data_IF_093759780529
#
_entry.id   IF_093759780529
#
_cell.length_a   1.000
_cell.length_b   1.000
_cell.length_c   1.000
_cell.angle_alpha   90.00
_cell.angle_beta   90.00
_cell.angle_gamma   90.00
#
_symmetry.space_group_name_H-M   'P 1'
#
loop_
_entity.id
_entity.type
_entity.pdbx_description
1 polymer ?
#
# COMPACT_ATOMS: atom_id res chain seq x y z
N UNK A 1 33.05 -15.14 14.29
CA UNK A 1 30.92 -15.36 14.30
C UNK A 1 30.97 -14.92 12.84
N UNK A 2 29.90 -16.10 12.22
CA UNK A 2 29.42 -16.32 11.04
C UNK A 2 28.21 -15.06 10.63
N UNK A 3 27.64 -14.76 9.38
CA UNK A 3 27.91 -15.26 8.13
C UNK A 3 26.77 -14.04 7.46
N UNK A 4 27.86 -13.50 5.89
CA UNK A 4 27.73 -14.07 5.16
C UNK A 4 26.15 -13.08 4.33
N UNK A 5 26.65 -12.22 3.21
CA UNK A 5 24.74 -11.72 2.69
C UNK A 5 25.60 -11.23 1.25
N UNK A 6 25.10 -12.62 0.27
CA UNK A 6 25.34 -12.13 -1.01
C UNK A 6 24.69 -11.55 -1.99
N UNK A 7 25.24 -10.86 -2.86
CA UNK A 7 25.12 -10.13 -4.16
C UNK A 7 23.72 -10.55 -5.20
N UNK A 8 22.87 -10.72 -5.39
CA UNK A 8 21.77 -11.24 -6.34
C UNK A 8 21.95 -10.27 -7.33
N UNK A 9 22.40 -10.98 -8.59
CA UNK A 9 22.17 -10.70 -9.60
C UNK A 9 20.68 -11.70 -10.17
N UNK A 10 19.96 -10.61 -10.27
CA UNK A 10 18.60 -11.83 -11.22
C UNK A 10 18.09 -11.20 -12.85
N UNK A 11 17.98 -12.57 -13.45
CA UNK A 11 17.56 -12.08 -14.48
C UNK A 11 15.98 -13.03 -14.63
N UNK A 12 15.36 -12.10 -15.63
CA UNK A 12 14.13 -12.35 -16.00
C UNK A 12 14.29 -13.11 -17.17
N UNK A 13 13.15 -14.55 -16.89
CA UNK A 13 12.80 -15.89 -17.72
C UNK A 13 11.22 -15.77 -17.69
N UNK A 14 11.02 -15.88 -19.26
CA UNK A 14 9.50 -16.34 -19.29
C UNK A 14 9.06 -17.46 -20.06
N UNK A 15 8.63 -18.30 -19.61
CA UNK A 15 8.18 -19.65 -20.19
C UNK A 15 7.02 -19.78 -20.01
N UNK A 16 6.72 -19.56 -21.71
CA UNK A 16 5.39 -20.04 -22.21
C UNK A 16 5.58 -21.93 -21.83
N UNK A 17 3.99 -22.31 -21.27
CA UNK A 17 3.79 -23.17 -20.79
C UNK A 17 3.20 -24.29 -22.70
N UNK A 18 4.34 -25.60 -22.79
CA UNK A 18 3.51 -26.20 -24.33
C UNK A 18 3.06 -27.22 -23.40
N UNK A 19 1.87 -27.86 -24.09
CA UNK A 19 1.46 -28.62 -23.56
C UNK A 19 1.75 -29.89 -24.45
N UNK A 20 2.30 -31.04 -23.45
CA UNK A 20 2.64 -32.14 -24.11
C UNK A 20 4.41 -33.08 -23.64
N UNK A 21 4.41 -33.76 -22.51
CA UNK A 21 5.46 -34.78 -22.37
C UNK A 21 5.53 -35.47 -21.00
N UNK A 22 5.77 -36.87 -20.96
CA UNK A 22 5.57 -37.42 -20.03
C UNK A 22 6.51 -37.42 -18.45
N UNK A 23 6.50 -37.68 -17.42
CA UNK A 23 6.77 -37.76 -16.46
C UNK A 23 8.24 -38.88 -16.18
N UNK A 24 8.99 -38.14 -16.07
CA UNK A 24 10.38 -39.13 -15.35
C UNK A 24 11.42 -38.44 -14.63
N UNK A 25 11.94 -38.62 -13.57
CA UNK A 25 12.99 -38.59 -12.63
C UNK A 25 12.92 -37.18 -11.42
N UNK A 26 13.00 -37.15 -10.28
CA UNK A 26 13.10 -36.29 -9.06
C UNK A 26 14.82 -35.89 -8.73
N UNK A 27 15.31 -35.76 -7.71
CA UNK A 27 14.58 -34.54 -6.53
C UNK A 27 15.57 -33.13 -6.47
N UNK A 28 15.02 -32.29 -6.40
CA UNK A 28 15.88 -31.32 -4.80
C UNK A 28 15.32 -30.23 -4.60
N UNK A 29 14.99 -29.86 -3.37
CA UNK A 29 15.14 -28.98 -2.59
C UNK A 29 15.18 -27.70 -3.12
N UNK A 30 14.56 -26.57 -3.10
CA UNK A 30 14.96 -25.60 -3.34
C UNK A 30 13.79 -24.73 -2.36
N UNK A 31 14.04 -24.52 -0.86
CA UNK A 31 13.69 -23.61 -0.03
C UNK A 31 13.45 -22.10 -0.38
N UNK A 32 12.47 -21.73 -1.22
CA UNK A 32 12.68 -20.15 -1.25
C UNK A 32 11.63 -19.65 -0.48
N UNK A 33 12.50 -18.62 0.77
CA UNK A 33 11.52 -17.82 1.55
C UNK A 33 11.39 -16.64 0.55
N UNK A 34 10.53 -16.40 0.59
CA UNK A 34 9.86 -15.35 -0.28
C UNK A 34 8.95 -14.39 1.28
N UNK A 35 9.66 -13.21 1.89
CA UNK A 35 9.05 -12.44 2.05
C UNK A 35 9.05 -11.63 1.15
N UNK A 36 8.35 -11.37 0.50
CA UNK A 36 8.04 -9.97 -0.22
C UNK A 36 7.10 -9.10 0.91
N UNK A 37 7.39 -7.66 1.10
CA UNK A 37 6.35 -7.36 2.02
C UNK A 37 5.40 -6.61 0.88
N UNK A 38 4.12 -7.31 1.46
CA UNK A 38 3.23 -7.07 0.63
C UNK A 38 2.73 -5.58 0.74
N UNK A 39 2.49 -4.68 -0.27
CA UNK A 39 2.17 -3.26 -0.23
C UNK A 39 0.41 -3.59 0.61
N UNK A 40 0.04 -2.93 0.97
CA UNK A 40 -1.42 -2.92 2.04
C UNK A 40 -1.97 -1.98 1.28
N UNK A 41 -3.30 -1.97 0.60
CA UNK A 41 -4.20 -0.48 0.26
C UNK A 41 -4.40 0.04 1.08
N UNK A 42 -4.16 1.29 1.91
CA UNK A 42 -4.89 2.18 2.75
C UNK A 42 -6.39 2.54 2.20
N UNK A 43 -6.54 2.68 0.69
CA UNK A 43 -8.08 3.31 0.10
C UNK A 43 -8.38 2.18 -1.06
N UNK A 44 -9.88 2.05 -0.42
CA UNK A 44 -10.65 0.62 -1.58
C UNK A 44 -10.95 1.29 -2.61
N UNK A 45 -11.13 2.74 -2.64
CA UNK A 45 -11.71 3.62 -4.18
C UNK A 45 -12.90 3.74 -3.60
N UNK A 46 -13.39 3.71 -2.91
CA UNK A 46 -14.85 3.52 -2.82
C UNK A 46 -15.15 5.04 -1.58
N UNK A 47 -14.97 4.19 -0.14
CA UNK A 47 -15.10 5.25 0.84
C UNK A 47 -13.84 6.08 1.48
N UNK A 48 -14.17 6.24 2.33
CA UNK A 48 -13.15 6.95 3.51
C UNK A 48 -13.35 6.13 4.67
N UNK A 49 -13.93 4.68 4.76
CA UNK A 49 -13.42 3.88 5.62
C UNK A 49 -11.63 3.45 6.17
N UNK A 50 -11.20 3.89 7.81
CA UNK A 50 -10.10 3.78 7.97
C UNK A 50 -9.46 5.25 7.81
N UNK A 51 -10.37 6.42 7.90
CA UNK A 51 -9.90 7.59 7.88
C UNK A 51 -11.01 8.26 8.38
N UNK A 52 -9.98 9.53 8.90
CA UNK A 52 -10.93 10.75 9.89
C UNK A 52 -10.50 12.22 9.96
N UNK A 53 -11.01 12.77 10.06
CA UNK A 53 -10.56 14.25 10.07
C UNK A 53 -10.57 14.69 11.68
N UNK A 54 -9.66 15.77 12.11
CA UNK A 54 -8.98 16.47 13.27
C UNK A 54 -10.23 16.38 14.22
N UNK A 55 -10.06 16.51 15.29
CA UNK A 55 -11.37 15.99 16.28
C UNK A 55 -11.70 18.06 16.99
N UNK A 56 -10.61 18.85 16.51
CA UNK A 56 -11.16 19.97 16.57
C UNK A 56 -10.19 21.05 16.27
N UNK A 57 -10.12 22.02 16.43
CA UNK A 57 -9.40 23.51 15.79
C UNK A 57 -7.84 23.18 15.67
N UNK A 58 -7.11 23.09 14.29
CA UNK A 58 -5.71 23.21 14.20
C UNK A 58 -5.45 23.93 13.41
N UNK A 59 -4.34 24.40 13.05
CA UNK A 59 -3.54 25.23 12.42
C UNK A 59 -4.13 25.26 10.84
N UNK A 60 -4.82 24.52 10.63
CA UNK A 60 -5.82 24.29 9.28
C UNK A 60 -6.61 23.97 9.30
N UNK A 61 -7.34 24.34 10.50
CA UNK A 61 -8.68 24.77 10.68
C UNK A 61 -9.62 23.23 11.30
N UNK A 62 -10.73 23.02 11.17
CA UNK A 62 -11.62 21.87 11.94
C UNK A 62 -12.03 20.54 11.65
N UNK A 63 -11.67 20.77 10.33
CA UNK A 63 -11.91 19.25 9.86
C UNK A 63 -12.23 19.49 7.96
N UNK A 64 -12.88 20.55 7.55
CA UNK A 64 -13.06 20.53 5.80
C UNK A 64 -13.65 19.98 5.44
N UNK A 65 -14.20 19.53 4.28
CA UNK A 65 -14.87 18.72 3.49
C UNK A 65 -14.20 17.82 2.96
N UNK A 66 -14.20 16.30 3.03
CA UNK A 66 -13.42 15.40 2.58
C UNK A 66 -14.34 14.09 1.93
N UNK A 67 -13.82 13.59 0.64
CA UNK A 67 -15.39 12.72 0.19
C UNK A 67 -14.23 12.06 -0.56
N UNK A 68 -15.65 10.96 -1.15
CA UNK A 68 -14.97 10.16 -2.45
C UNK A 68 -16.06 10.10 -3.74
N UNK A 69 -15.06 11.03 -4.82
CA UNK A 69 -15.75 11.22 -5.95
C UNK A 69 -15.32 10.66 -7.20
N UNK A 70 -15.33 9.47 -7.82
CA UNK A 70 -14.90 8.62 -8.80
C UNK A 70 -13.91 7.94 -9.00
N UNK A 71 -13.75 7.19 -7.38
CA UNK A 71 -12.57 6.62 -6.85
C UNK A 71 -11.94 7.68 -6.83
N UNK A 72 -11.59 8.61 -6.35
CA UNK A 72 -10.87 9.63 -5.92
C UNK A 72 -11.28 9.98 -4.47
N UNK A 73 -9.96 10.31 -3.45
CA UNK A 73 -10.74 11.46 -2.83
C UNK A 73 -10.06 13.00 -3.05
N UNK A 74 -11.47 13.47 -2.59
CA UNK A 74 -11.45 14.81 -2.56
C UNK A 74 -11.13 15.24 -1.59
N UNK A 75 -11.05 16.67 -1.46
CA UNK A 75 -11.13 17.53 -0.11
C UNK A 75 -11.26 19.30 -0.94
N UNK A 76 -11.79 19.84 0.05
CA UNK A 76 -12.21 20.96 -0.17
C UNK A 76 -12.27 21.64 1.34
N UNK A 77 -12.03 23.10 1.35
CA UNK A 77 -12.04 23.84 2.76
C UNK A 77 -14.21 23.73 3.03
N UNK A 78 -14.39 24.27 3.69
CA UNK A 78 -15.38 24.04 4.55
C UNK A 78 -15.95 25.42 5.39
N UNK A 79 -16.56 26.15 5.29
CA UNK A 79 -16.85 26.62 3.66
C UNK A 79 -15.77 26.93 2.81
N UNK A 80 -15.74 26.97 1.57
CA UNK A 80 -15.31 26.94 0.50
C UNK A 80 -14.71 28.76 0.62
N UNK A 81 -13.71 28.73 0.52
CA UNK A 81 -12.68 29.86 0.59
C UNK A 81 -12.21 30.33 1.83
N UNK A 82 -12.76 29.93 2.94
CA UNK A 82 -12.57 30.22 4.14
C UNK A 82 -11.37 30.04 4.57
N UNK A 83 -10.24 29.29 4.32
CA UNK A 83 -9.29 28.88 5.29
C UNK A 83 -9.32 27.82 6.13
N UNK A 84 -10.84 26.84 6.36
CA UNK A 84 -11.14 25.59 7.07
C UNK A 84 -10.90 24.36 6.24
N UNK A 85 -9.42 24.12 5.89
CA UNK A 85 -9.74 22.72 5.07
C UNK A 85 -8.95 21.63 6.36
N UNK A 86 -8.51 21.66 7.28
CA UNK A 86 -8.55 20.73 8.25
C UNK A 86 -7.24 19.56 7.74
N UNK A 87 -7.06 18.55 8.00
CA UNK A 87 -6.33 17.45 7.74
C UNK A 87 -7.16 16.14 7.46
N UNK A 88 -7.08 15.11 6.52
CA UNK A 88 -7.36 13.40 6.74
C UNK A 88 -6.43 12.96 6.75
N UNK A 89 -6.80 12.01 7.59
CA UNK A 89 -5.56 10.96 8.36
C UNK A 89 -6.15 9.42 8.31
N UNK A 90 -5.19 8.68 8.68
CA UNK A 90 -5.80 7.20 8.54
C UNK A 90 -6.16 6.87 10.59
N UNK A 91 -6.70 6.45 10.66
CA UNK A 91 -7.42 5.92 11.72
C UNK A 91 -5.98 5.05 12.58
N UNK A 92 -5.43 4.31 11.80
CA UNK A 92 -4.20 3.17 12.25
C UNK A 92 -3.13 4.71 12.04
N UNK A 93 -2.01 4.46 13.30
CA UNK A 93 -1.15 4.82 13.36
C UNK A 93 0.00 3.64 12.75
N UNK A 94 1.43 4.15 12.24
CA UNK A 94 1.88 3.71 11.47
C UNK A 94 3.49 3.65 12.11
N UNK A 95 4.30 2.90 12.37
CA UNK A 95 5.85 2.81 12.54
C UNK A 95 7.09 3.38 10.85
N UNK A 96 8.12 2.45 10.93
CA UNK A 96 8.26 2.19 9.75
C UNK A 96 7.32 1.80 8.52
N UNK A 97 7.46 3.15 7.57
CA UNK A 97 6.69 2.28 6.62
C UNK A 97 7.14 2.51 4.99
N UNK A 98 6.89 2.60 3.70
CA UNK A 98 6.88 2.70 2.41
C UNK A 98 5.53 3.00 2.17
N UNK A 99 5.10 4.31 0.83
CA UNK A 99 3.84 4.72 0.72
C UNK A 99 4.19 5.09 -0.36
#
# INVERSE_FOLDING_TARGET
MKDDSTTVTRQQFFATLIPGGSPGGVPEKAVAGSEQDEFVSLFDGQTLEGWHTNTGEIGHGTGGRWTVEQGVITGQQDPPGSGNGGILMTDQAYGDFEL
#
